data_IF_459681207444
#
_entry.id   IF_459681207444
#
_cell.length_a   1.000
_cell.length_b   1.000
_cell.length_c   1.000
_cell.angle_alpha   90.00
_cell.angle_beta   90.00
_cell.angle_gamma   90.00
#
_symmetry.space_group_name_H-M   'P 1'
#
loop_
_entity.id
_entity.type
_entity.pdbx_description
1 polymer ?
#
# COMPACT_ATOMS: atom_id res chain seq x y z
N UNK A 1 37.07 -12.53 -17.66
CA UNK A 1 37.06 -11.20 -17.32
C UNK A 1 36.30 -10.98 -16.28
N UNK A 2 36.91 -10.60 -14.74
CA UNK A 2 35.92 -10.64 -13.59
C UNK A 2 35.66 -8.62 -14.10
N UNK A 3 34.50 -8.88 -14.75
CA UNK A 3 33.92 -7.06 -15.00
C UNK A 3 34.15 -6.50 -13.19
N UNK A 4 35.05 -5.73 -12.67
CA UNK A 4 35.14 -4.71 -11.45
C UNK A 4 33.99 -4.11 -11.60
N UNK A 5 33.06 -3.42 -11.17
CA UNK A 5 32.10 -2.43 -11.45
C UNK A 5 31.09 -2.82 -10.15
N UNK A 6 30.10 -1.76 -10.07
CA UNK A 6 28.89 -1.80 -9.14
C UNK A 6 27.81 -2.89 -9.91
N UNK A 7 27.15 -3.88 -8.57
CA UNK A 7 26.24 -4.37 -9.41
C UNK A 7 25.07 -4.42 -8.89
N UNK A 8 24.18 -4.94 -9.59
CA UNK A 8 22.81 -5.16 -9.47
C UNK A 8 22.49 -5.12 -8.23
N UNK A 9 21.52 -4.52 -7.05
CA UNK A 9 21.07 -4.98 -6.16
C UNK A 9 20.52 -6.36 -6.35
N UNK A 10 20.84 -7.19 -5.11
CA UNK A 10 20.10 -8.76 -5.40
C UNK A 10 18.90 -8.83 -4.85
N UNK A 11 18.45 -8.26 -3.55
CA UNK A 11 17.09 -8.01 -3.33
C UNK A 11 16.28 -7.89 -4.14
N UNK A 12 16.56 -6.44 -4.75
CA UNK A 12 15.95 -5.84 -5.77
C UNK A 12 15.52 -6.72 -6.95
N UNK A 13 16.73 -7.34 -7.61
CA UNK A 13 17.13 -7.96 -8.61
C UNK A 13 16.00 -9.72 -8.41
N UNK A 14 15.71 -10.15 -6.68
CA UNK A 14 15.34 -11.24 -6.84
C UNK A 14 13.46 -10.69 -7.14
N UNK A 15 13.34 -9.79 -6.53
CA UNK A 15 11.86 -8.85 -6.48
C UNK A 15 11.44 -9.09 -7.97
N UNK A 16 12.54 -8.75 -8.82
CA UNK A 16 12.07 -8.19 -10.15
C UNK A 16 12.12 -9.92 -11.05
N UNK A 17 13.07 -10.41 -10.70
CA UNK A 17 12.62 -11.70 -11.22
C UNK A 17 11.38 -12.61 -10.74
N UNK A 18 11.22 -12.51 -9.80
CA UNK A 18 9.40 -12.78 -8.99
C UNK A 18 8.19 -12.43 -9.97
N UNK A 19 8.44 -10.65 -9.99
CA UNK A 19 7.64 -10.57 -10.89
C UNK A 19 7.66 -10.45 -12.06
N UNK A 20 8.52 -11.22 -12.79
CA UNK A 20 8.65 -11.63 -14.04
C UNK A 20 8.10 -12.98 -14.69
N UNK A 21 8.28 -13.99 -13.38
CA UNK A 21 8.04 -15.07 -13.22
C UNK A 21 6.59 -15.14 -13.21
N UNK A 22 5.87 -14.24 -12.39
CA UNK A 22 4.56 -13.95 -11.82
C UNK A 22 3.65 -13.37 -13.88
N UNK A 23 4.52 -12.44 -14.24
CA UNK A 23 3.67 -12.18 -15.81
C UNK A 23 3.62 -13.15 -16.64
N UNK A 24 5.00 -14.34 -16.47
CA UNK A 24 5.48 -15.25 -17.51
C UNK A 24 4.32 -16.43 -17.46
N UNK A 25 4.24 -16.48 -16.01
CA UNK A 25 3.66 -17.83 -15.81
C UNK A 25 2.03 -17.76 -15.31
N UNK A 26 1.98 -16.46 -14.97
CA UNK A 26 0.61 -16.05 -13.87
C UNK A 26 -0.77 -16.21 -14.66
N UNK A 27 -2.12 -17.07 -14.31
CA UNK A 27 -3.10 -17.33 -14.60
C UNK A 27 -3.68 -16.55 -15.18
N UNK A 28 -3.79 -14.98 -14.89
CA UNK A 28 -4.84 -14.09 -14.82
C UNK A 28 -4.67 -12.79 -15.11
N UNK A 29 -5.04 -12.33 -16.26
CA UNK A 29 -4.26 -11.24 -17.28
C UNK A 29 -4.11 -9.84 -16.46
N UNK A 30 -5.22 -10.04 -15.71
CA UNK A 30 -4.65 -8.86 -14.83
C UNK A 30 -3.58 -8.82 -13.99
N UNK A 31 -3.63 -9.97 -13.15
CA UNK A 31 -2.21 -10.45 -12.37
C UNK A 31 -0.67 -10.14 -13.30
N UNK A 32 -0.74 -10.47 -14.67
CA UNK A 32 0.16 -10.98 -15.31
C UNK A 32 0.56 -9.29 -15.94
N UNK A 33 -0.68 -8.85 -16.45
CA UNK A 33 -0.05 -7.23 -16.78
C UNK A 33 0.56 -6.06 -15.52
N UNK A 34 -0.08 -6.27 -14.03
CA UNK A 34 0.74 -5.64 -13.05
C UNK A 34 1.99 -5.81 -13.18
N UNK A 35 2.25 -7.86 -12.45
CA UNK A 35 3.50 -7.85 -12.52
C UNK A 35 4.20 -7.93 -13.66
N UNK A 36 4.27 -7.62 -14.79
CA UNK A 36 5.16 -7.12 -15.81
C UNK A 36 5.54 -5.64 -15.80
N UNK A 37 4.08 -5.08 -15.15
CA UNK A 37 4.59 -3.32 -14.84
C UNK A 37 5.94 -3.23 -13.91
N UNK A 38 5.67 -4.25 -13.38
CA UNK A 38 6.10 -4.19 -11.48
C UNK A 38 7.64 -4.30 -12.01
N UNK A 39 7.93 -6.14 -12.62
CA UNK A 39 9.17 -6.16 -12.81
C UNK A 39 9.74 -5.41 -13.30
N UNK A 40 9.20 -4.43 -14.52
CA UNK A 40 9.98 -3.49 -15.34
C UNK A 40 10.38 -2.10 -14.30
N UNK A 41 9.42 -1.87 -13.16
CA UNK A 41 9.89 -1.29 -11.96
C UNK A 41 10.92 -0.93 -11.37
N UNK A 42 11.55 -2.55 -10.76
CA UNK A 42 12.26 -3.32 -10.10
C UNK A 42 13.63 -2.81 -10.76
N UNK A 43 13.63 -3.39 -12.45
CA UNK A 43 14.28 -3.18 -12.77
C UNK A 43 15.28 -2.07 -13.20
N UNK A 44 14.62 -1.11 -13.27
CA UNK A 44 15.20 0.54 -13.45
C UNK A 44 14.96 1.08 -11.77
N UNK A 45 14.41 0.37 -11.11
CA UNK A 45 14.85 0.51 -9.45
C UNK A 45 16.60 0.18 -9.31
N UNK A 46 16.62 -1.11 -9.81
CA UNK A 46 18.17 -1.55 -9.74
C UNK A 46 19.10 -0.50 -10.23
N UNK A 47 18.55 -0.63 -11.48
CA UNK A 47 19.57 0.28 -12.41
C UNK A 47 19.87 1.86 -11.73
N UNK A 48 18.45 2.55 -11.00
CA UNK A 48 18.78 3.44 -10.12
C UNK A 48 19.95 3.50 -9.09
N UNK A 49 20.24 2.29 -8.43
CA UNK A 49 20.81 2.23 -7.10
C UNK A 49 22.34 1.38 -7.45
N UNK A 50 22.34 0.47 -8.96
CA UNK A 50 24.00 0.95 -9.44
C UNK A 50 24.41 2.28 -9.78
N UNK A 51 23.66 3.31 -9.88
CA UNK A 51 24.03 4.73 -10.28
C UNK A 51 24.88 4.69 -11.32
N UNK A 52 25.47 5.87 -11.45
CA UNK A 52 25.82 6.39 -13.43
C UNK A 52 27.36 6.41 -13.11
N UNK A 53 28.17 6.34 -14.35
CA UNK A 53 29.85 6.12 -14.24
C UNK A 53 30.20 8.03 -14.80
N UNK A 54 30.69 8.31 -14.78
CA UNK A 54 31.42 9.39 -14.94
C UNK A 54 30.91 9.97 -16.51
N UNK A 55 30.53 9.74 -17.24
CA UNK A 55 30.03 9.56 -18.48
C UNK A 55 28.18 10.03 -18.48
N UNK A 56 27.87 9.78 -17.35
CA UNK A 56 26.10 9.18 -17.17
C UNK A 56 25.54 8.13 -17.64
N UNK A 57 26.39 7.19 -17.97
CA UNK A 57 25.92 5.84 -18.07
C UNK A 57 25.53 5.11 -16.77
N UNK A 58 24.90 3.99 -16.98
CA UNK A 58 24.81 2.52 -16.20
C UNK A 58 25.81 2.01 -16.26
N UNK A 59 26.86 1.77 -15.45
CA UNK A 59 28.05 0.62 -15.37
C UNK A 59 27.49 -0.40 -16.25
N UNK A 60 28.36 -1.10 -17.13
CA UNK A 60 28.24 -2.40 -17.98
C UNK A 60 28.20 -4.26 -17.27
N UNK A 61 28.65 -3.71 -15.17
CA UNK A 61 28.23 -4.78 -14.80
C UNK A 61 27.16 -4.66 -14.24
N UNK A 62 26.68 -4.15 -14.40
CA UNK A 62 25.25 -3.83 -13.65
C UNK A 62 24.30 -4.77 -14.60
N UNK A 63 23.93 -5.99 -14.78
CA UNK A 63 23.09 -6.56 -15.50
C UNK A 63 21.54 -6.92 -14.50
N UNK A 64 20.63 -6.40 -15.54
CA UNK A 64 19.17 -6.43 -14.79
C UNK A 64 18.12 -7.46 -16.18
N UNK A 65 18.85 -8.00 -16.43
CA UNK A 65 18.73 -9.01 -17.75
C UNK A 65 18.78 -10.16 -17.19
N UNK A 66 17.51 -10.93 -17.22
CA UNK A 66 17.21 -13.06 -16.76
C UNK A 66 16.44 -13.30 -17.99
N UNK A 67 17.08 -14.72 -18.34
CA UNK A 67 16.37 -15.75 -18.86
C UNK A 67 15.40 -16.65 -18.37
N UNK A 68 14.35 -16.76 -19.29
CA UNK A 68 13.28 -17.96 -18.85
C UNK A 68 13.44 -18.87 -17.86
N UNK A 69 14.72 -19.56 -17.89
CA UNK A 69 15.25 -20.78 -17.42
C UNK A 69 15.47 -19.88 -15.98
N UNK A 70 15.87 -19.28 -15.50
CA UNK A 70 16.28 -18.18 -14.37
C UNK A 70 15.44 -17.80 -13.58
N UNK A 71 13.75 -17.92 -14.09
CA UNK A 71 13.02 -17.37 -13.53
C UNK A 71 12.19 -18.52 -12.08
N UNK A 72 12.12 -17.90 -11.15
CA UNK A 72 11.33 -18.92 -9.83
C UNK A 72 9.90 -18.78 -10.55
N UNK A 73 8.92 -20.11 -9.39
CA UNK A 73 7.79 -20.59 -9.12
C UNK A 73 7.16 -18.87 -9.17
N UNK A 74 5.61 -19.14 -9.98
CA UNK A 74 4.91 -18.11 -9.86
C UNK A 74 4.31 -17.90 -8.26
N UNK A 75 4.16 -16.47 -7.79
CA UNK A 75 3.25 -16.35 -6.97
C UNK A 75 1.96 -15.25 -7.08
N UNK A 76 1.10 -15.47 -5.62
CA UNK A 76 -0.41 -15.06 -5.79
C UNK A 76 -0.31 -13.44 -4.89
N UNK A 77 -1.25 -12.84 -4.87
CA UNK A 77 -0.74 -11.36 -3.52
C UNK A 77 -0.48 -12.51 -2.42
N UNK A 78 -0.93 -13.05 -1.89
CA UNK A 78 -1.17 -13.42 -0.35
C UNK A 78 0.50 -13.82 -0.57
N UNK A 79 0.91 -14.79 -1.30
CA UNK A 79 2.02 -15.17 -0.62
C UNK A 79 3.65 -13.86 -1.38
N UNK A 80 2.63 -12.96 -2.16
CA UNK A 80 3.91 -11.61 -2.41
C UNK A 80 3.68 -10.73 -0.78
N UNK A 81 2.83 -10.50 -0.32
CA UNK A 81 2.45 -9.79 0.84
C UNK A 81 3.69 -10.30 1.36
N UNK A 82 3.84 -11.98 1.99
CA UNK A 82 4.61 -11.98 2.91
C UNK A 82 6.25 -11.99 2.32
N UNK A 83 6.38 -12.20 1.20
CA UNK A 83 7.42 -12.13 0.80
C UNK A 83 8.01 -10.65 0.69
N UNK A 84 7.46 -9.15 0.96
CA UNK A 84 7.56 -8.25 0.15
C UNK A 84 7.78 -7.73 2.40
N UNK A 85 6.80 -7.96 2.89
CA UNK A 85 7.47 -8.13 4.45
C UNK A 85 8.47 -8.62 5.16
N UNK A 86 9.22 -9.91 4.23
CA UNK A 86 10.37 -10.01 4.87
C UNK A 86 11.72 -9.59 3.84
N UNK A 87 11.10 -8.88 3.00
CA UNK A 87 11.87 -8.44 1.63
C UNK A 87 12.17 -6.74 1.88
N UNK A 88 11.37 -6.47 2.24
CA UNK A 88 11.44 -4.77 3.09
C UNK A 88 12.78 -4.21 4.02
N UNK A 89 12.77 -5.14 4.71
CA UNK A 89 14.39 -4.87 5.74
C UNK A 89 15.87 -4.93 5.34
N UNK A 90 15.51 -5.92 3.95
CA UNK A 90 16.86 -6.40 2.92
C UNK A 90 16.96 -5.52 1.84
N UNK A 91 16.26 -4.78 1.46
CA UNK A 91 16.10 -3.70 -0.09
C UNK A 91 16.92 -2.36 0.57
N UNK A 92 17.34 -1.51 0.10
CA UNK A 92 17.93 -0.29 0.45
C UNK A 92 16.47 0.52 0.68
N UNK A 93 16.39 1.42 1.85
CA UNK A 93 15.61 2.09 2.28
C UNK A 93 14.47 3.30 1.38
N UNK A 94 14.96 3.72 0.28
CA UNK A 94 14.73 4.62 -0.77
C UNK A 94 13.89 3.49 -1.39
N UNK A 95 13.93 2.50 -1.79
CA UNK A 95 13.37 1.00 -2.42
C UNK A 95 12.01 0.82 -1.28
N UNK A 96 11.85 0.90 -0.61
CA UNK A 96 10.97 0.36 0.72
C UNK A 96 9.43 0.77 0.25
N UNK A 97 9.42 1.89 -0.01
CA UNK A 97 8.37 2.58 -0.72
C UNK A 97 7.73 2.16 -2.13
N UNK A 98 8.76 1.73 -2.94
CA UNK A 98 8.44 0.59 -3.68
C UNK A 98 7.70 -0.64 -3.84
N UNK A 99 8.56 -1.22 -3.14
CA UNK A 99 8.13 -2.54 -2.77
C UNK A 99 6.64 -3.31 -2.16
N UNK A 100 6.63 -1.82 -1.22
CA UNK A 100 5.13 -2.24 -0.39
C UNK A 100 4.42 -1.58 -1.50
N UNK A 101 4.79 -0.95 -2.02
CA UNK A 101 3.32 -0.57 -3.18
C UNK A 101 3.14 -1.16 -4.17
N UNK A 102 3.73 -2.10 -4.68
CA UNK A 102 3.69 -3.41 -5.15
C UNK A 102 2.70 -4.31 -5.14
N UNK A 103 2.85 -5.18 -3.33
CA UNK A 103 2.48 -5.81 -2.18
C UNK A 103 0.79 -5.30 -2.93
N UNK A 104 0.51 -3.91 -2.03
CA UNK A 104 -0.74 -3.52 -1.93
C UNK A 104 -1.60 -3.23 -3.49
N UNK A 105 -0.72 -3.15 -4.18
CA UNK A 105 -1.85 -3.20 -5.82
C UNK A 105 -2.00 -4.27 -5.81
N UNK A 106 -0.78 -5.31 -6.17
CA UNK A 106 -1.00 -7.16 -6.31
C UNK A 106 -1.98 -7.36 -5.18
N UNK A 107 -2.27 -7.30 -3.72
CA UNK A 107 -3.26 -7.64 -2.75
C UNK A 107 -4.81 -6.85 -3.68
N UNK A 108 -4.49 -5.82 -4.10
CA UNK A 108 -5.74 -4.91 -4.39
C UNK A 108 -6.65 -5.50 -5.31
N UNK A 109 -6.01 -6.31 -6.27
CA UNK A 109 -6.41 -7.03 -7.59
C UNK A 109 -7.69 -8.28 -7.26
N UNK A 110 -7.44 -8.55 -6.00
CA UNK A 110 -8.52 -9.69 -5.75
C UNK A 110 -9.52 -8.82 -4.12
N UNK A 111 -10.11 -9.30 -3.72
CA UNK A 111 -11.22 -9.50 -2.40
C UNK A 111 -10.31 -9.38 -1.57
N UNK A 112 -9.74 -8.16 -0.85
CA UNK A 112 -8.91 -8.65 0.45
C UNK A 112 -9.69 -8.68 1.81
N UNK A 113 -8.83 -10.00 2.67
CA UNK A 113 -9.05 -10.21 3.67
C UNK A 113 -8.59 -9.71 4.94
N UNK A 114 -8.94 -8.80 5.68
CA UNK A 114 -8.57 -7.94 6.72
C UNK A 114 -8.22 -9.44 7.39
N UNK A 115 -7.44 -10.10 7.46
CA UNK A 115 -7.07 -11.53 8.60
C UNK A 115 -5.52 -10.40 9.39
N UNK A 116 -5.81 -9.68 10.57
CA UNK A 116 -4.63 -9.66 11.12
C UNK A 116 -3.92 -9.97 12.91
N UNK A 117 -2.74 -9.63 12.31
CA UNK A 117 -2.63 -10.76 14.17
C UNK A 117 -2.18 -9.24 15.00
N UNK A 118 -3.19 -9.61 16.40
CA UNK A 118 -3.24 -8.33 17.09
C UNK A 118 -3.00 -9.26 18.79
N UNK A 119 -2.17 -8.45 19.45
CA UNK A 119 -2.47 -6.78 19.89
C UNK A 119 -0.92 -6.30 19.02
N UNK A 120 -0.76 -5.48 18.87
CA UNK A 120 0.40 -5.10 18.35
C UNK A 120 0.95 -4.71 19.62
N UNK A 121 2.63 -4.54 19.87
CA UNK A 121 3.38 -5.18 21.04
C UNK A 121 4.45 -3.75 20.93
N UNK A 122 4.51 -3.05 19.78
CA UNK A 122 5.53 -2.14 19.50
C UNK A 122 4.59 -0.70 19.69
N UNK A 123 5.52 0.66 20.57
CA UNK A 123 4.78 1.89 20.35
C UNK A 123 4.64 2.69 19.62
N UNK A 124 5.87 2.82 18.45
CA UNK A 124 5.69 3.13 17.10
C UNK A 124 4.01 2.70 16.41
N UNK A 125 4.33 1.47 16.26
CA UNK A 125 3.28 0.73 15.31
C UNK A 125 1.60 1.00 16.03
N UNK A 126 1.53 1.19 17.44
CA UNK A 126 0.49 1.37 18.12
C UNK A 126 0.22 2.38 17.75
N UNK A 127 0.84 3.62 18.23
CA UNK A 127 0.38 5.22 17.91
C UNK A 127 0.87 5.45 15.84
N UNK A 128 0.78 4.61 15.49
CA UNK A 128 0.79 5.28 13.75
C UNK A 128 -0.69 4.29 13.71
N UNK A 129 -1.42 2.62 14.34
CA UNK A 129 -2.43 2.75 14.03
C UNK A 129 -3.80 3.27 14.40
N UNK A 130 -3.15 4.03 15.61
CA UNK A 130 -4.41 4.68 16.19
C UNK A 130 -4.20 6.53 15.52
N UNK A 131 -3.39 6.76 14.68
CA UNK A 131 -3.24 8.05 14.19
C UNK A 131 -4.31 7.59 12.86
N UNK A 132 -4.29 6.11 11.88
CA UNK A 132 -5.06 5.80 11.15
C UNK A 132 -6.14 5.27 11.21
N UNK A 133 -6.56 5.54 12.91
CA UNK A 133 -8.23 4.49 13.30
C UNK A 133 -8.30 6.42 13.14
N UNK A 134 -7.71 7.64 13.60
CA UNK A 134 -8.38 8.44 13.76
C UNK A 134 -8.75 9.17 12.44
N UNK A 135 -7.97 9.01 11.30
CA UNK A 135 -8.24 9.35 10.10
C UNK A 135 -9.62 8.62 9.10
N UNK A 136 -9.70 7.43 9.74
CA UNK A 136 -10.93 6.46 9.35
C UNK A 136 -12.07 7.36 9.55
N UNK A 137 -12.00 7.56 11.58
CA UNK A 137 -13.25 8.34 11.71
C UNK A 137 -13.54 9.65 11.41
N UNK A 138 -12.45 10.01 10.95
CA UNK A 138 -12.30 11.71 10.39
C UNK A 138 -13.45 11.29 8.24
N UNK A 139 -13.09 10.13 7.94
CA UNK A 139 -13.44 10.35 6.99
C UNK A 139 -14.62 10.04 6.73
N UNK A 140 -14.88 9.10 7.85
CA UNK A 140 -16.61 8.27 8.14
C UNK A 140 -17.83 9.98 8.19
N UNK A 141 -16.78 10.57 9.24
CA UNK A 141 -17.57 12.19 9.55
C UNK A 141 -17.90 12.63 7.88
N UNK A 142 -17.04 12.77 7.39
CA UNK A 142 -17.03 13.74 5.99
C UNK A 142 -17.72 13.23 4.87
N UNK A 143 -17.85 11.44 4.99
CA UNK A 143 -18.61 11.08 3.87
C UNK A 143 -20.62 11.47 4.44
N UNK A 144 -20.19 11.48 5.98
CA UNK A 144 -21.77 12.10 6.73
C UNK A 144 -22.18 13.15 6.17
N UNK A 145 -21.20 14.41 5.91
CA UNK A 145 -21.72 15.54 5.20
C UNK A 145 -21.73 15.28 3.55
N UNK A 146 -21.18 14.75 3.23
CA UNK A 146 -21.47 14.85 1.45
C UNK A 146 -22.63 14.51 1.50
N UNK A 147 -23.33 13.39 2.01
CA UNK A 147 -24.82 12.66 2.05
C UNK A 147 -26.06 13.57 1.67
N UNK A 148 -25.08 15.00 2.58
CA UNK A 148 -26.85 16.02 2.50
C UNK A 148 -26.90 16.65 1.00
N UNK A 149 -25.84 16.46 0.28
CA UNK A 149 -25.75 17.02 -1.09
C UNK A 149 -25.80 15.81 -2.32
N UNK A 150 -25.74 14.58 -1.97
CA UNK A 150 -25.45 13.57 -2.41
C UNK A 150 -26.75 13.18 -3.49
N UNK A 151 -26.63 12.88 -4.76
CA UNK A 151 -27.65 12.23 -5.19
C UNK A 151 -27.48 10.46 -5.35
N UNK A 152 -27.73 9.70 -6.08
CA UNK A 152 -28.51 8.27 -5.81
C UNK A 152 -26.70 7.52 -5.83
N UNK A 153 -26.38 8.12 -7.26
CA UNK A 153 -25.01 7.19 -7.42
C UNK A 153 -23.88 7.60 -6.02
N UNK A 154 -24.26 9.00 -5.79
CA UNK A 154 -22.88 9.28 -4.80
C UNK A 154 -23.50 8.84 -3.30
N UNK A 155 -24.95 8.74 -3.20
CA UNK A 155 -24.90 7.93 -1.73
C UNK A 155 -24.92 6.49 -1.66
N UNK A 156 -24.65 5.35 -3.06
CA UNK A 156 -24.49 4.32 -3.01
C UNK A 156 -22.70 4.22 -3.04
N UNK A 157 -21.98 4.90 -3.65
CA UNK A 157 -20.49 4.97 -3.51
C UNK A 157 -20.20 5.37 -1.79
N UNK A 158 -21.08 6.49 -1.19
CA UNK A 158 -20.55 6.25 -0.01
C UNK A 158 -20.77 5.47 0.94
N UNK A 159 -21.89 4.65 0.68
CA UNK A 159 -22.66 3.77 1.50
C UNK A 159 -21.40 2.55 1.07
N UNK A 160 -20.53 2.70 0.27
CA UNK A 160 -19.80 1.30 0.25
C UNK A 160 -18.51 1.62 0.64
N UNK A 161 -17.87 3.24 0.93
CA UNK A 161 -16.56 3.22 1.40
C UNK A 161 -17.17 3.68 2.99
N UNK A 162 -18.20 3.37 3.74
CA UNK A 162 -18.34 3.64 4.72
C UNK A 162 -18.12 2.17 5.36
N UNK A 163 -18.82 1.45 4.79
CA UNK A 163 -18.55 -0.20 5.63
C UNK A 163 -17.56 -0.85 5.24
N UNK A 164 -16.55 -0.34 3.85
CA UNK A 164 -15.63 -0.44 3.89
C UNK A 164 -14.59 0.24 4.93
N UNK A 165 -14.63 1.29 5.65
CA UNK A 165 -14.05 2.24 6.53
C UNK A 165 -14.52 1.29 7.54
N UNK A 166 -15.76 0.72 7.85
CA UNK A 166 -16.30 0.27 9.11
C UNK A 166 -15.56 -0.91 9.35
N UNK A 167 -14.99 -1.74 8.63
CA UNK A 167 -14.30 -3.34 8.39
C UNK A 167 -13.03 -2.85 8.89
N UNK A 168 -12.66 -2.01 8.30
CA UNK A 168 -10.75 -1.05 9.04
C UNK A 168 -10.83 -0.95 10.04
N UNK A 169 -11.80 0.06 10.52
CA UNK A 169 -12.41 0.87 12.13
C UNK A 169 -12.17 -0.81 13.34
N UNK A 170 -13.10 -1.45 12.76
CA UNK A 170 -13.03 -2.57 13.51
C UNK A 170 -11.64 -3.57 13.62
N UNK A 171 -10.65 -3.76 12.71
CA UNK A 171 -9.65 -4.39 12.86
C UNK A 171 -8.46 -3.87 13.32
N UNK A 172 -9.17 -2.14 13.11
CA UNK A 172 -7.23 -1.60 14.12
C UNK A 172 -7.83 -1.68 15.38
N UNK A 173 -9.70 -1.60 15.65
CA UNK A 173 -9.82 -1.25 17.34
C UNK A 173 -9.63 -2.91 18.10
N UNK A 174 -9.49 -4.07 17.13
CA UNK A 174 -9.16 -4.92 17.77
C UNK A 174 -7.34 -5.14 17.80
N UNK A 175 -6.60 -4.73 16.72
CA UNK A 175 -5.37 -4.55 16.59
C UNK A 175 -4.69 -4.01 18.10
N UNK A 176 -5.33 -2.70 18.71
CA UNK A 176 -5.11 -1.61 19.45
C UNK A 176 -5.34 -2.08 20.81
N UNK A 177 -6.60 -3.00 20.67
CA UNK A 177 -6.81 -3.83 22.18
C UNK A 177 -7.32 -3.14 23.30
N UNK A 178 -7.49 -3.13 24.37
CA UNK A 178 -8.26 -2.66 25.76
C UNK A 178 -6.86 -1.20 26.01
N UNK A 179 -6.99 -0.21 25.64
CA UNK A 179 -5.91 0.93 25.76
C UNK A 179 -6.32 1.27 27.14
N UNK A 180 -5.42 1.18 28.27
CA UNK A 180 -6.07 1.70 29.56
C UNK A 180 -6.41 3.27 29.70
N UNK A 181 -7.85 3.46 29.34
CA UNK A 181 -8.54 4.42 29.64
C UNK A 181 -8.37 5.22 28.74
N UNK A 182 -7.90 5.01 27.29
CA UNK A 182 -7.49 5.98 25.82
C UNK A 182 -8.59 5.57 24.96
N UNK A 183 -9.97 6.59 24.85
CA UNK A 183 -11.06 5.81 24.38
C UNK A 183 -11.01 5.80 23.23
N UNK A 184 -10.63 5.01 22.64
CA UNK A 184 -10.41 4.84 20.93
C UNK A 184 -11.79 5.15 20.18
N UNK A 185 -12.39 6.11 20.36
CA UNK A 185 -13.77 6.56 20.35
C UNK A 185 -14.03 7.71 19.10
N UNK A 186 -14.55 7.76 18.02
CA UNK A 186 -14.68 8.95 17.32
C UNK A 186 -14.57 10.04 18.05
N UNK A 187 -14.13 11.01 17.70
CA UNK A 187 -14.38 12.76 18.51
C UNK A 187 -15.96 12.79 17.66
N UNK A 188 -16.36 13.92 18.76
CA UNK A 188 -17.64 14.49 18.38
C UNK A 188 -18.07 15.64 17.53
N UNK A 189 -16.33 16.06 16.39
CA UNK A 189 -16.96 16.60 15.28
C UNK A 189 -15.00 16.58 15.03
N UNK A 190 -15.17 16.96 13.93
CA UNK A 190 -14.23 17.30 12.94
C UNK A 190 -14.26 18.46 12.12
N UNK A 191 -12.87 19.17 11.60
CA UNK A 191 -12.57 20.17 11.27
C UNK A 191 -11.86 20.00 9.93
N UNK A 192 -12.28 20.61 8.58
CA UNK A 192 -11.76 19.70 7.78
C UNK A 192 -10.29 20.69 7.27
N UNK A 193 -9.24 20.25 7.22
CA UNK A 193 -7.96 20.70 6.80
C UNK A 193 -8.26 21.66 5.74
N UNK A 194 -6.59 22.47 5.51
CA UNK A 194 -6.73 23.47 4.75
C UNK A 194 -7.16 22.85 3.04
N UNK A 195 -7.97 23.57 2.12
CA UNK A 195 -8.29 23.02 0.78
C UNK A 195 -9.43 22.46 0.80
N UNK A 196 -10.40 21.51 2.14
CA UNK A 196 -11.60 21.33 2.28
C UNK A 196 -12.79 21.93 1.95
N UNK A 197 -14.01 22.01 1.87
CA UNK A 197 -14.92 22.82 2.82
C UNK A 197 -16.43 21.98 2.37
N UNK A 198 -17.00 22.50 3.10
CA UNK A 198 -18.67 21.96 3.02
C UNK A 198 -19.03 21.87 1.51
N UNK A 199 -19.52 20.66 1.22
CA UNK A 199 -20.11 20.84 -0.01
C UNK A 199 -21.28 21.37 -0.02
N UNK A 200 -21.85 22.16 -1.22
CA UNK A 200 -23.09 23.29 -1.39
C UNK A 200 -23.79 22.25 -2.29
N UNK A 201 -23.31 21.42 -3.40
CA UNK A 201 -23.37 20.41 -4.69
C UNK A 201 -23.30 19.65 -4.80
N UNK A 202 -23.70 18.49 -5.31
CA UNK A 202 -23.55 17.14 -5.74
C UNK A 202 -22.39 17.11 -6.39
N UNK A 203 -22.36 18.34 -7.30
CA UNK A 203 -20.53 18.39 -7.83
C UNK A 203 -19.07 18.19 -6.98
N UNK A 204 -19.83 19.15 -6.03
CA UNK A 204 -18.34 19.64 -4.77
C UNK A 204 -19.08 18.31 -3.63
N UNK A 205 -19.59 17.67 -3.27
CA UNK A 205 -19.47 16.77 -2.53
C UNK A 205 -18.53 15.32 -3.19
N UNK A 206 -19.22 14.78 -4.31
CA UNK A 206 -18.43 14.09 -5.96
C UNK A 206 -16.69 14.32 -4.99
N UNK A 207 -16.54 15.56 -5.54
CA UNK A 207 -15.34 16.17 -5.78
C UNK A 207 -14.54 15.93 -3.91
N UNK A 208 -15.29 16.10 -2.93
CA UNK A 208 -15.33 16.21 -1.59
C UNK A 208 -14.77 14.29 -1.05
N UNK A 209 -15.69 13.53 -1.27
CA UNK A 209 -15.80 12.21 -1.49
C UNK A 209 -14.30 11.73 -1.77
N UNK A 210 -13.70 12.27 -3.36
CA UNK A 210 -13.19 11.14 -4.19
C UNK A 210 -11.48 12.22 -3.52
N UNK A 211 -11.68 13.02 -2.90
CA UNK A 211 -10.50 13.63 -2.06
C UNK A 211 -10.01 13.20 -0.90
N UNK A 212 -10.82 12.80 -0.30
CA UNK A 212 -10.75 12.78 1.03
C UNK A 212 -10.56 10.65 0.74
N UNK A 213 -10.84 10.34 0.03
CA UNK A 213 -10.85 8.60 -0.32
C UNK A 213 -9.56 8.66 -0.89
N UNK A 214 -9.26 9.20 -1.45
CA UNK A 214 -7.60 9.38 -2.66
C UNK A 214 -6.98 9.84 -1.34
N UNK A 215 -6.84 10.63 -0.18
CA UNK A 215 -5.99 11.18 0.64
C UNK A 215 -6.20 9.93 1.58
N UNK A 216 -6.88 9.41 2.04
CA UNK A 216 -6.99 7.84 3.18
C UNK A 216 -6.33 7.44 2.19
N UNK A 217 -5.87 6.75 1.68
CA UNK A 217 -5.42 6.04 0.37
C UNK A 217 -4.04 6.05 0.59
N UNK A 218 -3.86 7.33 -0.09
CA UNK A 218 -2.48 8.42 0.25
C UNK A 218 -1.70 7.42 2.09
N UNK A 219 -2.38 7.63 2.88
CA UNK A 219 -2.09 7.68 4.07
C UNK A 219 -1.81 6.03 4.64
N UNK A 220 -2.52 5.40 4.35
CA UNK A 220 -2.05 4.30 4.38
C UNK A 220 -1.13 3.61 3.21
N UNK A 221 -0.90 3.70 2.47
CA UNK A 221 0.54 3.33 1.54
C UNK A 221 1.34 3.82 2.08
N UNK A 222 1.25 5.40 2.75
CA UNK A 222 2.52 6.05 3.79
C UNK A 222 2.72 5.07 4.91
N UNK A 223 1.82 4.96 5.76
CA UNK A 223 2.34 3.76 6.99
C UNK A 223 2.34 2.46 6.88
N UNK A 224 2.46 1.73 5.65
CA UNK A 224 2.80 0.38 4.94
C UNK A 224 3.74 0.88 5.49
N UNK A 225 4.51 1.38 4.03
CA UNK A 225 5.89 1.50 3.66
C UNK A 225 7.08 1.87 5.14
N UNK A 226 6.43 2.85 5.35
CA UNK A 226 7.19 3.40 6.92
C UNK A 226 7.01 2.54 7.94
N UNK A 227 6.32 1.81 8.27
CA UNK A 227 6.22 0.69 9.47
C UNK A 227 7.40 -0.26 9.52
N UNK A 228 7.51 0.45 11.02
CA UNK A 228 8.90 -0.14 11.62
C UNK A 228 8.97 -1.64 11.85
N UNK A 229 7.85 -2.04 12.21
CA UNK A 229 7.48 -4.07 12.82
C UNK A 229 7.03 -4.43 11.42
N UNK A 230 7.45 -5.31 11.25
CA UNK A 230 6.65 -6.53 10.55
C UNK A 230 5.53 -6.80 10.42
N UNK A 231 5.10 -7.07 11.71
CA UNK A 231 3.23 -7.55 12.04
C UNK A 231 2.77 -6.36 12.01
N UNK A 232 3.43 -4.77 12.50
CA UNK A 232 2.36 -3.68 11.47
C UNK A 232 2.92 -3.70 9.86
N UNK A 233 3.68 -3.81 9.64
CA UNK A 233 3.60 -3.98 8.26
C UNK A 233 2.91 -4.57 7.39
N UNK A 234 2.94 -6.04 7.57
CA UNK A 234 1.72 -6.92 7.35
C UNK A 234 0.16 -6.18 7.18
N UNK A 235 -0.05 -5.91 8.46
CA UNK A 235 -1.42 -5.30 9.00
C UNK A 235 -1.87 -3.98 7.79
N UNK A 236 -0.80 -2.52 7.73
CA UNK A 236 -0.81 -1.91 7.51
C UNK A 236 -0.46 -2.22 5.56
N UNK A 237 -0.43 -2.96 4.61
CA UNK A 237 -0.39 -3.63 3.24
C UNK A 237 -2.05 -4.17 3.26
N UNK A 238 -2.31 -4.95 4.21
CA UNK A 238 -3.74 -5.32 4.23
C UNK A 238 -4.67 -4.24 4.05
N UNK A 239 -4.38 -3.85 4.92
CA UNK A 239 -5.47 -2.80 5.19
C UNK A 239 -5.54 -1.29 4.28
N UNK A 240 -4.14 -1.55 3.42
CA UNK A 240 -3.93 -0.39 2.21
C UNK A 240 -4.62 -1.26 1.08
N UNK A 241 -4.64 -2.07 1.12
CA UNK A 241 -4.70 -3.09 -0.02
C UNK A 241 -6.81 -2.67 0.12
N UNK A 242 -7.13 -2.98 1.08
CA UNK A 242 -8.60 -2.55 1.32
C UNK A 242 -9.04 -1.47 0.92
N UNK A 243 -8.42 -0.13 1.77
CA UNK A 243 -9.16 0.94 1.53
C UNK A 243 -8.86 1.31 -0.23
N UNK A 244 -7.79 0.96 -1.16
CA UNK A 244 -7.57 1.29 -2.23
C UNK A 244 -8.55 0.69 -3.43
N UNK A 245 -9.18 -0.96 -2.84
CA UNK A 245 -10.27 -1.55 -3.56
C UNK A 245 -11.71 -0.95 -3.14
N UNK A 246 -12.06 -0.55 -2.24
CA UNK A 246 -13.14 0.25 -1.69
C UNK A 246 -14.15 0.79 -2.57
#
# INVERSE_FOLDING_TARGET
MDVVGPRANGEIMSLAKQASADWVFGEHPEWAELRKFQSEQLQDEALRLCGTDETGQTPQSCNVGYGDTDLPAAADGAALLEHTVTAADKVPDDSVDLVVAQAIDALALTPVKIEIEGPLDDDAATQSAADLLARENAMYYGLGLALAHADEALRTRISELREASHERTEALTELLGDTDGQSLVPAAGYTFADGYNDPQTTQEATALVETMHGDLVKQWRYAAAHAETKQWRKAAIQLAAHAQRA
#
